data_IF_449336902611
#
_entry.id   IF_449336902611
#
_cell.length_a   1.000
_cell.length_b   1.000
_cell.length_c   1.000
_cell.angle_alpha   90.00
_cell.angle_beta   90.00
_cell.angle_gamma   90.00
#
_symmetry.space_group_name_H-M   'P 1'
#
loop_
_entity.id
_entity.type
_entity.pdbx_description
1 polymer ?
#
# COMPACT_ATOMS: atom_id res chain seq x y z
N UNK A 1 -13.20 -21.27 -45.33
CA UNK A 1 -12.86 -20.12 -44.48
C UNK A 1 -13.81 -19.44 -43.89
N UNK A 2 -14.58 -20.02 -42.72
CA UNK A 2 -15.19 -18.64 -41.92
C UNK A 2 -14.89 -18.00 -40.91
N UNK A 3 -14.48 -16.89 -41.32
CA UNK A 3 -14.00 -15.99 -40.52
C UNK A 3 -15.62 -14.92 -40.70
N UNK A 4 -15.78 -15.69 -38.98
CA UNK A 4 -16.94 -14.86 -38.51
C UNK A 4 -16.14 -13.42 -38.32
N UNK A 5 -17.38 -12.86 -39.43
CA UNK A 5 -17.29 -11.06 -39.79
C UNK A 5 -17.85 -10.32 -38.79
N UNK A 6 -17.31 -10.31 -37.30
CA UNK A 6 -17.42 -9.40 -36.29
C UNK A 6 -17.36 -8.02 -36.32
N UNK A 7 -17.95 -7.23 -36.08
CA UNK A 7 -17.86 -5.90 -36.52
C UNK A 7 -17.33 -5.24 -35.44
N UNK A 8 -16.02 -4.02 -35.51
CA UNK A 8 -15.41 -3.38 -34.72
C UNK A 8 -16.53 -2.41 -33.41
N UNK A 9 -16.23 -2.37 -32.23
CA UNK A 9 -16.30 -0.85 -31.22
C UNK A 9 -16.61 0.81 -32.08
N UNK A 10 -15.84 0.37 -33.20
CA UNK A 10 -15.92 1.74 -34.03
C UNK A 10 -16.90 2.01 -34.88
N UNK A 11 -17.45 0.91 -35.76
CA UNK A 11 -17.81 0.73 -36.97
C UNK A 11 -19.16 0.30 -36.64
N UNK A 12 -19.49 0.01 -35.22
CA UNK A 12 -21.24 0.18 -34.84
C UNK A 12 -22.23 0.70 -35.02
N UNK A 13 -21.67 2.53 -34.91
CA UNK A 13 -22.67 3.52 -35.24
C UNK A 13 -23.38 3.76 -36.65
N UNK A 14 -22.69 2.84 -37.93
CA UNK A 14 -22.90 3.40 -39.02
C UNK A 14 -23.21 1.43 -39.55
N UNK A 15 -23.07 0.59 -38.71
CA UNK A 15 -23.40 -0.22 -38.81
C UNK A 15 -25.26 -0.71 -39.79
N UNK A 16 -25.00 -1.67 -40.56
CA UNK A 16 -26.55 -2.08 -40.80
C UNK A 16 -27.24 -2.89 -39.53
N UNK A 17 -27.14 -3.04 -38.57
CA UNK A 17 -27.69 -3.94 -37.29
C UNK A 17 -28.77 -3.21 -36.78
N UNK A 18 -30.24 -3.65 -36.90
CA UNK A 18 -30.89 -3.16 -36.75
C UNK A 18 -31.33 -3.16 -34.92
N UNK A 19 -31.01 -2.31 -34.49
CA UNK A 19 -31.43 -2.35 -32.97
C UNK A 19 -32.13 -2.37 -32.67
N UNK A 20 -33.12 -2.40 -33.01
CA UNK A 20 -34.85 -2.74 -32.46
C UNK A 20 -35.29 -3.70 -32.44
N UNK A 21 -33.94 -5.03 -33.11
CA UNK A 21 -34.47 -6.55 -33.20
C UNK A 21 -33.57 -7.33 -32.45
N UNK A 22 -32.64 -6.51 -31.69
CA UNK A 22 -31.53 -7.17 -30.89
C UNK A 22 -31.28 -6.07 -29.22
N UNK A 23 -31.11 -7.40 -28.26
CA UNK A 23 -31.14 -7.47 -26.87
C UNK A 23 -29.43 -7.29 -26.65
N UNK A 24 -28.57 -8.24 -27.19
CA UNK A 24 -27.19 -7.74 -27.14
C UNK A 24 -26.92 -7.51 -28.15
N UNK A 25 -25.37 -7.44 -28.72
CA UNK A 25 -24.59 -7.06 -29.72
C UNK A 25 -23.47 -7.63 -29.36
N UNK A 26 -22.33 -8.40 -29.97
CA UNK A 26 -21.00 -9.06 -29.71
C UNK A 26 -20.57 -8.59 -30.61
N UNK A 27 -19.41 -7.61 -30.16
CA UNK A 27 -18.09 -6.59 -30.86
C UNK A 27 -16.90 -7.04 -30.60
N UNK A 28 -15.68 -6.59 -31.57
CA UNK A 28 -14.60 -6.82 -31.60
C UNK A 28 -14.13 -5.29 -31.34
N UNK A 29 -13.40 -5.47 -29.62
CA UNK A 29 -13.15 -3.98 -28.80
C UNK A 29 -12.45 -3.20 -29.64
N UNK A 30 -11.80 -2.55 -30.47
CA UNK A 30 -11.30 -1.44 -31.21
C UNK A 30 -9.55 -1.69 -31.29
N UNK A 31 -9.50 -1.39 -29.52
CA UNK A 31 -8.35 -1.63 -29.19
C UNK A 31 -7.77 -2.43 -28.67
N UNK A 32 -8.15 -3.26 -28.14
CA UNK A 32 -7.81 -4.70 -27.43
C UNK A 32 -7.52 -5.81 -28.36
N UNK A 33 -8.55 -5.79 -29.19
CA UNK A 33 -9.53 -7.31 -30.30
C UNK A 33 -9.55 -8.22 -29.71
N UNK A 34 -10.51 -8.06 -27.96
CA UNK A 34 -11.34 -9.16 -27.86
C UNK A 34 -12.60 -8.90 -27.96
N UNK A 35 -13.06 -10.18 -27.40
CA UNK A 35 -14.58 -9.91 -28.09
C UNK A 35 -15.26 -9.24 -27.05
N UNK A 36 -16.15 -8.41 -27.05
CA UNK A 36 -17.21 -7.39 -25.68
C UNK A 36 -18.17 -7.62 -26.53
N UNK A 37 -19.24 -7.82 -25.61
CA UNK A 37 -20.85 -8.08 -25.42
C UNK A 37 -21.41 -6.55 -25.12
N UNK A 38 -22.58 -5.85 -25.84
CA UNK A 38 -22.97 -4.74 -25.14
C UNK A 38 -24.63 -5.28 -25.24
N UNK A 39 -25.11 -4.74 -24.03
CA UNK A 39 -26.65 -4.88 -23.82
C UNK A 39 -27.11 -3.56 -23.69
N UNK A 40 -28.17 -4.08 -24.34
CA UNK A 40 -29.36 -2.56 -24.55
C UNK A 40 -29.48 -2.02 -23.23
N UNK A 41 -29.26 -0.61 -23.10
CA UNK A 41 -29.66 0.32 -21.73
C UNK A 41 -31.00 0.04 -21.48
N UNK A 42 -31.32 -0.13 -20.58
CA UNK A 42 -33.22 0.01 -19.93
C UNK A 42 -33.58 0.97 -19.07
N UNK A 43 -32.42 1.52 -18.78
CA UNK A 43 -32.71 2.70 -17.56
C UNK A 43 -31.27 3.55 -17.52
N UNK A 44 -31.85 4.92 -17.39
CA UNK A 44 -30.53 5.89 -17.39
C UNK A 44 -30.58 6.57 -18.54
N UNK A 45 -30.14 7.92 -18.34
CA UNK A 45 -29.10 8.40 -19.80
C UNK A 45 -27.62 8.91 -19.81
N UNK A 46 -27.47 7.53 -19.82
CA UNK A 46 -25.73 7.51 -20.02
C UNK A 46 -25.22 8.42 -21.56
N UNK A 47 -23.95 8.73 -21.36
CA UNK A 47 -23.43 9.58 -22.42
C UNK A 47 -22.65 8.33 -23.17
N UNK A 48 -22.67 8.29 -24.35
CA UNK A 48 -22.14 7.94 -25.65
C UNK A 48 -20.83 8.16 -25.33
N UNK A 49 -19.67 7.34 -25.08
CA UNK A 49 -18.46 7.17 -24.77
C UNK A 49 -17.55 6.29 -25.91
N UNK A 50 -18.33 5.33 -26.86
CA UNK A 50 -17.30 4.52 -27.76
C UNK A 50 -16.79 3.51 -27.37
N UNK A 51 -16.84 3.80 -26.29
CA UNK A 51 -15.91 2.34 -25.16
C UNK A 51 -16.95 1.70 -24.26
N UNK A 52 -17.76 2.10 -23.16
CA UNK A 52 -18.19 1.70 -22.33
C UNK A 52 -20.08 1.74 -22.47
N UNK A 53 -20.33 2.95 -23.74
CA UNK A 53 -21.72 3.17 -24.15
C UNK A 53 -21.93 3.26 -25.55
N UNK A 54 -21.82 2.58 -26.44
CA UNK A 54 -22.25 2.87 -27.74
C UNK A 54 -23.83 3.44 -27.66
N UNK A 55 -24.13 4.26 -29.50
CA UNK A 55 -24.71 4.18 -29.78
C UNK A 55 -25.37 4.50 -31.28
N UNK A 56 -27.00 4.02 -31.30
CA UNK A 56 -27.19 3.77 -33.01
C UNK A 56 -28.82 4.23 -32.73
N UNK A 57 -28.95 4.75 -33.75
CA UNK A 57 -30.46 5.13 -33.94
C UNK A 57 -30.87 5.09 -32.97
N UNK A 58 -30.53 6.27 -32.01
CA UNK A 58 -30.70 6.82 -30.96
C UNK A 58 -31.32 5.72 -29.48
N UNK A 59 -30.54 4.43 -30.31
CA UNK A 59 -30.84 3.48 -29.10
C UNK A 59 -29.29 3.00 -28.56
N UNK A 60 -29.11 2.82 -27.29
CA UNK A 60 -27.92 2.62 -26.05
C UNK A 60 -27.43 1.91 -25.48
N UNK A 61 -25.96 1.37 -25.90
CA UNK A 61 -25.88 -0.23 -25.26
C UNK A 61 -24.59 0.09 -24.55
N UNK A 62 -24.73 -0.69 -23.20
CA UNK A 62 -23.93 -0.70 -22.15
C UNK A 62 -22.93 -1.71 -22.09
N UNK A 63 -21.42 -1.49 -22.35
CA UNK A 63 -20.75 -3.24 -22.59
C UNK A 63 -21.03 -3.67 -20.88
N UNK A 64 -20.88 -5.39 -21.32
CA UNK A 64 -20.89 -6.01 -20.33
C UNK A 64 -19.41 -6.49 -19.90
N UNK A 65 -19.59 -5.87 -18.49
CA UNK A 65 -17.81 -6.11 -18.18
C UNK A 65 -17.83 -6.83 -16.51
N UNK A 66 -18.97 -7.30 -15.99
CA UNK A 66 -18.89 -7.62 -14.53
C UNK A 66 -17.89 -7.22 -13.39
N UNK A 67 -18.24 -6.19 -13.55
CA UNK A 67 -17.13 -5.18 -12.18
C UNK A 67 -15.88 -5.56 -12.70
N UNK A 68 -15.08 -5.82 -14.04
CA UNK A 68 -14.02 -5.47 -14.19
C UNK A 68 -13.62 -4.49 -15.25
N UNK A 69 -12.68 -3.62 -15.04
CA UNK A 69 -12.46 -2.82 -15.86
C UNK A 69 -10.99 -3.01 -16.49
N UNK A 70 -10.62 -3.05 -18.37
CA UNK A 70 -9.55 -2.99 -18.19
C UNK A 70 -8.98 -1.66 -19.21
N UNK A 71 -8.42 -1.32 -18.48
CA UNK A 71 -7.68 0.22 -18.43
C UNK A 71 -7.67 0.65 -20.54
N UNK A 72 -6.73 -0.67 -20.95
CA UNK A 72 -6.73 -0.52 -21.93
C UNK A 72 -7.90 -0.46 -23.51
N UNK A 73 -9.35 -0.65 -22.63
CA UNK A 73 -10.30 -0.30 -23.33
C UNK A 73 -10.46 1.17 -24.25
N UNK A 74 -9.70 2.42 -22.68
CA UNK A 74 -9.80 3.67 -23.00
C UNK A 74 -8.57 4.31 -23.61
N UNK A 75 -7.57 3.14 -24.41
CA UNK A 75 -6.40 3.35 -25.31
C UNK A 75 -4.88 2.54 -25.08
N UNK A 76 -4.11 2.52 -26.05
CA UNK A 76 -2.94 1.13 -25.92
C UNK A 76 -1.74 2.09 -25.17
N UNK A 77 -2.06 3.01 -24.40
CA UNK A 77 -0.78 4.06 -24.13
C UNK A 77 -0.03 3.32 -22.84
N UNK A 78 -0.73 2.21 -21.99
CA UNK A 78 -0.63 2.27 -20.78
C UNK A 78 0.10 3.10 -19.85
N UNK A 79 -0.65 4.22 -19.67
CA UNK A 79 -0.47 5.46 -19.34
C UNK A 79 -1.26 5.96 -18.15
N UNK A 80 -1.16 7.33 -17.24
CA UNK A 80 -1.91 7.41 -16.19
C UNK A 80 -3.47 8.36 -17.17
N UNK A 81 -3.09 8.64 -18.56
CA UNK A 81 -4.29 8.90 -19.16
C UNK A 81 -5.77 7.59 -19.09
N UNK A 82 -5.40 6.47 -19.45
CA UNK A 82 -6.38 5.12 -19.60
C UNK A 82 -6.60 4.75 -18.29
N UNK A 83 -5.10 4.47 -16.83
CA UNK A 83 -6.21 4.70 -15.52
C UNK A 83 -7.01 5.41 -15.26
N UNK A 84 -6.95 6.95 -15.30
CA UNK A 84 -7.79 7.66 -14.63
C UNK A 84 -9.48 7.95 -15.31
N UNK A 85 -9.30 7.45 -16.65
CA UNK A 85 -10.46 7.18 -17.62
C UNK A 85 -11.15 5.29 -17.50
N UNK A 86 -10.33 4.79 -17.08
CA UNK A 86 -11.04 3.28 -16.64
C UNK A 86 -11.37 3.61 -14.79
N UNK A 87 -10.77 4.36 -14.05
CA UNK A 87 -10.83 5.18 -12.57
C UNK A 87 -12.46 6.11 -12.95
N UNK A 88 -12.53 6.68 -13.56
CA UNK A 88 -13.77 7.54 -13.88
C UNK A 88 -14.88 6.84 -14.38
N UNK A 89 -14.61 5.66 -15.33
CA UNK A 89 -15.89 4.91 -15.82
C UNK A 89 -16.15 3.31 -14.41
N UNK A 90 -15.63 3.44 -13.73
CA UNK A 90 -16.03 2.51 -12.50
C UNK A 90 -17.30 3.06 -11.49
N UNK A 91 -17.67 1.75 -11.12
CA UNK A 91 -18.60 1.46 -10.29
C UNK A 91 -17.65 1.74 -9.17
N UNK A 92 -18.47 1.93 -7.92
CA UNK A 92 -18.09 1.60 -6.74
C UNK A 92 -17.71 -0.06 -6.12
N UNK A 93 -17.12 -0.17 -5.77
CA UNK A 93 -16.74 -1.60 -5.74
C UNK A 93 -15.71 -2.50 -6.91
N UNK A 94 -16.06 -1.49 -8.10
CA UNK A 94 -15.08 -2.32 -9.20
C UNK A 94 -13.71 -2.60 -9.28
N UNK A 95 -13.45 -4.08 -9.99
CA UNK A 95 -11.82 -3.80 -10.47
C UNK A 95 -11.18 -3.33 -11.70
N UNK A 96 -10.44 -2.71 -11.16
CA UNK A 96 -9.40 -1.94 -12.70
C UNK A 96 -8.27 -3.07 -12.34
N UNK A 97 -8.34 -4.03 -13.51
CA UNK A 97 -7.02 -4.67 -14.18
C UNK A 97 -6.01 -4.17 -15.02
N UNK A 98 -4.49 -4.47 -13.56
CA UNK A 98 -3.88 -3.56 -14.41
C UNK A 98 -2.49 -4.83 -15.06
N UNK A 99 -2.34 -4.74 -16.35
CA UNK A 99 -1.92 -5.78 -17.42
C UNK A 99 -0.03 -5.09 -18.03
N UNK A 100 0.85 -5.66 -17.30
CA UNK A 100 1.74 -5.46 -17.25
C UNK A 100 2.14 -3.93 -17.08
N UNK A 101 3.17 -2.81 -17.44
CA UNK A 101 3.79 -1.85 -16.77
C UNK A 101 3.04 -0.56 -17.52
N UNK A 102 2.35 0.26 -16.89
CA UNK A 102 1.72 1.41 -16.40
C UNK A 102 2.82 2.97 -16.09
N UNK A 103 2.53 3.42 -16.86
CA UNK A 103 3.91 5.08 -17.05
C UNK A 103 2.82 6.05 -16.09
N UNK A 104 3.14 6.45 -15.19
CA UNK A 104 2.20 7.82 -14.87
C UNK A 104 3.34 8.77 -14.22
N UNK A 105 2.75 9.83 -15.12
CA UNK A 105 3.56 11.16 -14.97
C UNK A 105 2.49 12.36 -14.15
N UNK A 106 1.61 11.36 -13.72
CA UNK A 106 0.73 12.72 -12.80
C UNK A 106 -0.15 11.79 -11.97
N UNK A 107 -0.59 12.84 -10.69
CA UNK A 107 -1.27 11.84 -9.43
C UNK A 107 -2.18 11.17 -10.32
N UNK A 108 -3.02 9.97 -9.48
CA UNK A 108 -3.96 9.21 -9.24
C UNK A 108 -5.27 9.25 -8.36
N UNK A 109 -5.94 9.86 -8.75
CA UNK A 109 -7.26 10.28 -7.86
C UNK A 109 -8.03 9.13 -7.88
N UNK A 110 -8.48 9.17 -6.52
CA UNK A 110 -9.54 7.65 -6.32
C UNK A 110 -10.39 8.39 -5.13
N UNK A 111 -12.01 8.09 -5.65
CA UNK A 111 -13.13 9.20 -4.52
C UNK A 111 -14.17 8.29 -4.87
N UNK A 112 -13.86 6.97 -5.07
CA UNK A 112 -14.59 5.78 -4.73
C UNK A 112 -13.91 4.40 -4.52
N UNK A 113 -14.67 3.32 -3.49
CA UNK A 113 -14.37 2.07 -3.11
C UNK A 113 -13.84 1.32 -4.49
N UNK A 114 -12.50 0.68 -4.77
CA UNK A 114 -12.13 0.06 -5.67
C UNK A 114 -11.05 -0.70 -5.62
N UNK A 115 -10.68 -1.73 -6.10
CA UNK A 115 -9.85 -2.75 -6.71
C UNK A 115 -9.04 -2.67 -7.34
N UNK A 116 -7.55 -2.49 -7.09
CA UNK A 116 -6.18 -2.65 -8.50
C UNK A 116 -6.01 -4.09 -8.48
N UNK A 117 -6.23 -5.02 -9.77
CA UNK A 117 -5.74 -6.34 -9.20
C UNK A 117 -4.75 -6.21 -10.08
N UNK A 118 -3.55 -6.74 -10.26
CA UNK A 118 -2.29 -6.64 -10.80
C UNK A 118 -2.17 -8.60 -10.96
N UNK A 119 -1.58 -8.55 -12.05
CA UNK A 119 -0.88 -10.57 -11.91
C UNK A 119 0.72 -10.34 -12.24
N UNK A 120 0.91 -10.26 -10.98
CA UNK A 120 2.72 -11.03 -10.60
C UNK A 120 2.68 -12.31 -10.07
N UNK A 121 4.36 -12.36 -10.77
CA UNK A 121 4.76 -13.89 -10.85
C UNK A 121 5.67 -14.22 -9.58
N UNK A 122 5.30 -13.49 -8.61
CA UNK A 122 5.71 -13.68 -7.16
C UNK A 122 4.84 -14.31 -6.24
N UNK A 123 3.46 -14.23 -6.95
CA UNK A 123 2.71 -15.37 -5.99
C UNK A 123 2.22 -16.63 -6.88
N UNK A 124 3.23 -17.22 -7.92
CA UNK A 124 2.68 -18.47 -8.84
C UNK A 124 1.63 -18.00 -9.94
N UNK A 125 1.07 -16.99 -10.17
CA UNK A 125 -0.34 -16.31 -10.85
C UNK A 125 0.31 -16.13 -12.34
N UNK A 126 1.99 -16.40 -12.44
CA UNK A 126 1.97 -15.73 -13.90
C UNK A 126 2.94 -16.38 -14.81
N UNK A 127 1.53 -17.16 -15.57
CA UNK A 127 2.28 -18.78 -16.42
C UNK A 127 3.14 -18.05 -17.62
N UNK A 128 3.43 -16.65 -18.14
CA UNK A 128 4.21 -16.38 -18.95
C UNK A 128 4.06 -14.90 -19.43
N UNK A 129 5.33 -14.18 -19.47
CA UNK A 129 5.43 -13.24 -20.87
C UNK A 129 5.25 -11.66 -20.66
N UNK A 130 4.24 -11.58 -18.97
CA UNK A 130 4.08 -9.94 -18.78
C UNK A 130 4.96 -9.57 -17.79
N UNK A 131 5.58 -8.70 -18.05
CA UNK A 131 6.67 -7.78 -17.25
C UNK A 131 5.75 -7.08 -15.91
N UNK A 132 5.74 -7.81 -14.73
CA UNK A 132 5.21 -8.18 -13.40
C UNK A 132 4.49 -6.72 -13.49
N UNK A 133 2.76 -6.90 -13.45
CA UNK A 133 1.76 -5.60 -13.52
C UNK A 133 2.32 -4.83 -12.28
N UNK A 134 2.84 -3.35 -12.89
CA UNK A 134 3.37 -2.10 -12.33
C UNK A 134 3.06 -1.25 -12.60
N UNK A 135 2.86 -0.05 -11.79
CA UNK A 135 2.03 1.08 -11.86
C UNK A 135 3.89 2.24 -11.61
N UNK A 136 4.44 2.58 -12.74
CA UNK A 136 5.57 2.82 -12.47
C UNK A 136 5.65 4.81 -12.33
N UNK A 137 6.14 5.14 -11.48
CA UNK A 137 5.77 6.90 -11.35
C UNK A 137 7.21 7.46 -11.71
N UNK A 138 7.99 7.49 -12.92
CA UNK A 138 9.11 7.95 -13.28
C UNK A 138 9.51 8.94 -13.39
N UNK A 139 8.39 9.77 -14.34
CA UNK A 139 8.35 11.15 -14.93
C UNK A 139 7.46 12.03 -14.05
N UNK A 140 7.00 11.80 -12.54
CA UNK A 140 5.96 12.32 -12.08
C UNK A 140 6.44 13.68 -11.71
N UNK A 141 5.95 14.61 -12.25
CA UNK A 141 6.16 16.32 -12.52
C UNK A 141 6.50 16.53 -10.68
N UNK A 142 7.42 17.10 -10.53
CA UNK A 142 7.89 18.02 -9.43
C UNK A 142 7.18 18.84 -8.92
N UNK A 143 5.64 18.59 -8.91
CA UNK A 143 4.97 19.58 -8.44
C UNK A 143 4.53 19.92 -6.53
N UNK A 144 5.26 20.58 -6.40
CA UNK A 144 6.00 21.10 -5.06
C UNK A 144 3.95 20.86 -4.07
N UNK A 145 3.23 20.74 -4.78
CA UNK A 145 1.41 20.93 -4.41
C UNK A 145 1.14 19.88 -4.25
N UNK A 146 1.62 18.53 -5.30
CA UNK A 146 1.33 17.14 -5.01
C UNK A 146 1.97 16.21 -4.02
N UNK A 147 1.65 16.16 -3.03
CA UNK A 147 2.28 14.93 -1.89
C UNK A 147 2.11 13.53 -2.27
N UNK A 148 1.60 12.61 -2.90
CA UNK A 148 1.45 11.83 -3.55
C UNK A 148 1.04 10.95 -4.65
N UNK A 149 1.63 10.06 -5.12
CA UNK A 149 1.15 9.47 -6.51
C UNK A 149 0.00 9.22 -6.56
N UNK A 150 -0.93 8.04 -5.48
CA UNK A 150 -1.90 7.62 -5.19
C UNK A 150 -2.27 8.27 -4.10
N UNK A 151 -3.34 9.10 -4.49
CA UNK A 151 -4.25 9.46 -3.10
C UNK A 151 -6.07 8.66 -3.43
N UNK A 152 -6.54 8.28 -2.62
CA UNK A 152 -6.88 7.69 -2.07
C UNK A 152 -8.01 8.27 -0.98
N UNK A 153 -9.62 8.91 -1.34
CA UNK A 153 -10.25 9.15 -0.66
C UNK A 153 -11.74 8.69 -0.28
N UNK A 154 -11.06 7.17 -0.19
CA UNK A 154 -11.90 5.99 -0.70
C UNK A 154 -11.54 4.90 -0.56
N UNK A 155 -11.92 3.86 0.21
CA UNK A 155 -11.14 2.26 0.22
C UNK A 155 -10.59 1.54 -0.71
N UNK A 156 -9.24 1.45 -0.79
CA UNK A 156 -8.33 1.01 -1.80
C UNK A 156 -8.14 -0.11 -1.73
N UNK A 157 -8.33 -1.29 -2.56
CA UNK A 157 -7.70 -2.97 -2.20
C UNK A 157 -6.69 -2.84 -3.48
N UNK A 158 -5.14 -3.13 -3.58
CA UNK A 158 -4.45 -3.11 -4.33
C UNK A 158 -3.62 -5.01 -3.84
N UNK A 159 -3.47 -5.71 -5.32
CA UNK A 159 -3.59 -6.94 -4.93
C UNK A 159 -2.52 -7.35 -6.52
N UNK A 160 -1.44 -7.89 -6.38
CA UNK A 160 -0.81 -8.47 -7.09
C UNK A 160 -0.27 -7.63 -7.78
N UNK A 161 0.25 -6.62 -7.12
CA UNK A 161 0.75 -4.98 -8.15
C UNK A 161 1.79 -4.82 -7.72
N UNK A 162 2.57 -4.00 -8.12
CA UNK A 162 3.81 -3.37 -7.90
C UNK A 162 4.07 -1.88 -8.33
N UNK A 163 3.61 -1.39 -7.14
CA UNK A 163 3.49 0.29 -7.19
C UNK A 163 5.15 1.24 -6.88
N UNK A 164 5.71 1.44 -8.07
CA UNK A 164 7.30 2.16 -8.58
C UNK A 164 7.66 3.32 -8.48
N UNK A 165 8.71 3.83 -7.18
CA UNK A 165 8.43 5.28 -7.51
C UNK A 165 10.07 5.58 -8.24
N UNK A 166 10.06 6.58 -8.31
CA UNK A 166 11.94 6.70 -9.04
C UNK A 166 12.67 7.53 -7.87
N UNK A 167 12.72 7.11 -6.60
CA UNK A 167 13.66 7.86 -5.26
C UNK A 167 12.86 9.36 -5.62
N UNK A 168 11.90 9.55 -5.30
CA UNK A 168 11.12 10.78 -5.95
C UNK A 168 11.03 11.47 -4.42
N UNK A 169 11.84 12.72 -3.80
CA UNK A 169 11.88 13.13 -2.94
C UNK A 169 10.65 14.28 -2.70
N UNK A 170 10.03 13.73 -0.94
CA UNK A 170 9.00 14.76 -1.06
C UNK A 170 7.62 13.58 -0.96
N UNK A 171 8.19 12.91 -1.75
CA UNK A 171 6.25 11.72 -2.43
C UNK A 171 6.54 10.99 -1.33
N UNK A 172 4.85 10.61 -1.42
CA UNK A 172 4.29 9.08 -0.90
C UNK A 172 3.88 8.24 -2.00
N UNK A 173 4.18 7.07 -1.71
CA UNK A 173 3.70 6.52 -3.12
C UNK A 173 1.96 5.96 -2.89
N UNK A 174 1.72 5.53 -1.86
CA UNK A 174 0.22 5.35 -1.71
C UNK A 174 -0.08 6.26 -0.15
N UNK A 175 -0.91 7.45 -0.88
CA UNK A 175 -1.87 8.43 0.66
C UNK A 175 -3.55 7.87 0.80
N UNK A 176 -4.10 6.81 1.41
CA UNK A 176 -5.45 6.97 1.91
C UNK A 176 -5.78 8.17 2.90
N UNK A 177 -6.20 8.86 2.98
CA UNK A 177 -6.87 10.08 3.40
C UNK A 177 -8.81 9.71 3.72
N UNK A 178 -9.32 9.49 5.13
CA UNK A 178 -10.39 9.26 5.16
C UNK A 178 -10.85 11.04 5.71
N UNK A 179 -12.17 10.89 4.88
CA UNK A 179 -12.64 12.87 4.71
C UNK A 179 -14.17 12.35 5.53
N UNK A 180 -14.68 11.03 5.69
CA UNK A 180 -15.80 11.19 5.92
C UNK A 180 -16.10 10.02 7.45
N UNK A 181 -16.89 10.33 8.49
CA UNK A 181 -16.83 9.35 9.57
C UNK A 181 -17.55 7.93 9.17
N UNK A 182 -18.16 8.21 7.61
CA UNK A 182 -19.12 6.96 7.45
C UNK A 182 -19.54 7.03 5.78
N UNK A 183 -18.91 5.64 5.33
CA UNK A 183 -18.10 4.51 6.27
C UNK A 183 -16.51 4.76 6.65
N UNK A 184 -15.75 3.79 7.07
CA UNK A 184 -14.75 3.85 7.35
C UNK A 184 -14.24 3.89 6.32
N UNK A 185 -13.01 4.25 5.79
CA UNK A 185 -12.02 4.21 4.41
C UNK A 185 -11.00 3.19 5.05
N UNK A 186 -10.40 2.11 4.10
CA UNK A 186 -9.39 1.08 4.28
C UNK A 186 -8.75 0.97 3.17
N UNK A 187 -6.99 0.58 3.33
CA UNK A 187 -6.40 0.40 2.35
C UNK A 187 -6.26 -1.06 2.55
N UNK A 188 -6.51 -2.24 1.90
CA UNK A 188 -5.88 -3.46 2.03
C UNK A 188 -5.07 -3.66 0.67
N UNK A 189 -3.26 -4.35 0.97
CA UNK A 189 -2.54 -4.22 0.60
C UNK A 189 -2.32 -6.26 0.57
N UNK A 190 -2.52 -6.79 -0.53
CA UNK A 190 -2.84 -7.73 -0.78
C UNK A 190 -1.60 -8.42 -1.80
N UNK A 191 -0.16 -9.57 -0.89
CA UNK A 191 0.47 -9.68 -1.84
C UNK A 191 0.97 -8.10 -3.14
N UNK A 192 1.13 -6.81 -2.41
CA UNK A 192 1.34 -5.76 -3.05
C UNK A 192 2.62 -5.59 -2.70
N UNK A 193 3.32 -4.66 -3.92
CA UNK A 193 4.76 -4.21 -3.23
C UNK A 193 5.07 -2.45 -3.51
N UNK A 194 5.40 -2.10 -2.80
CA UNK A 194 5.34 -0.59 -2.86
C UNK A 194 6.81 0.20 -2.11
N UNK A 195 7.82 0.81 -3.13
CA UNK A 195 8.98 0.94 -3.23
C UNK A 195 9.43 1.98 -3.88
N UNK A 196 10.71 2.77 -3.52
CA UNK A 196 10.98 3.86 -3.97
C UNK A 196 10.77 5.01 -3.89
N UNK A 197 10.06 5.29 -2.81
CA UNK A 197 9.72 6.28 -2.21
C UNK A 197 9.94 7.32 -0.70
N UNK A 198 9.59 8.30 -0.82
CA UNK A 198 10.41 8.75 0.70
C UNK A 198 9.73 8.49 1.43
N UNK A 199 7.76 8.24 1.48
CA UNK A 199 7.02 7.86 2.10
C UNK A 199 6.57 6.76 1.13
N UNK A 200 6.76 5.22 1.98
CA UNK A 200 5.78 4.28 1.11
C UNK A 200 4.29 4.17 1.08
N UNK A 201 3.48 4.08 2.26
CA UNK A 201 2.41 4.39 2.29
C UNK A 201 2.19 4.97 3.90
N UNK A 202 1.10 6.21 3.31
CA UNK A 202 0.21 6.68 4.73
C UNK A 202 -0.74 6.99 4.58
N UNK A 203 -1.58 6.39 5.77
CA UNK A 203 -2.70 6.22 6.02
C UNK A 203 -3.63 7.11 7.45
N UNK A 204 -4.79 8.08 6.90
CA UNK A 204 -5.09 9.01 8.10
C UNK A 204 -6.18 8.47 8.43
N UNK A 205 -6.53 8.22 9.75
CA UNK A 205 -8.21 7.78 10.10
C UNK A 205 -8.53 6.95 9.23
N UNK A 206 -8.03 5.69 9.06
CA UNK A 206 -8.63 4.29 8.39
C UNK A 206 -8.64 3.61 9.53
N UNK A 207 -9.89 2.59 8.82
CA UNK A 207 -10.45 1.55 9.95
C UNK A 207 -10.49 0.38 9.42
N UNK A 208 -9.75 -0.58 10.05
CA UNK A 208 -9.45 -2.01 9.22
C UNK A 208 -8.81 -1.99 8.20
N UNK A 209 -7.32 -1.61 8.38
CA UNK A 209 -6.54 -1.42 6.80
C UNK A 209 -5.62 -3.07 7.27
N UNK A 210 -5.66 -3.42 6.22
CA UNK A 210 -4.98 -5.06 6.11
C UNK A 210 -3.79 -4.74 4.51
N UNK A 211 -2.15 -5.64 5.14
CA UNK A 211 -1.18 -5.88 4.83
C UNK A 211 -1.29 -7.49 4.85
N UNK A 212 -1.14 -8.26 3.60
CA UNK A 212 -0.72 -9.37 3.71
C UNK A 212 0.04 -9.76 2.72
N UNK A 213 1.28 -10.58 3.33
CA UNK A 213 2.10 -11.09 2.37
C UNK A 213 2.49 -10.02 1.11
N UNK A 214 2.94 -8.64 1.84
CA UNK A 214 2.96 -7.62 1.05
C UNK A 214 4.48 -7.09 1.29
N UNK A 215 4.61 -6.01 0.36
CA UNK A 215 6.49 -5.17 0.77
C UNK A 215 6.04 -3.97 0.76
N UNK A 216 6.51 -2.92 1.77
CA UNK A 216 6.78 -1.81 1.28
C UNK A 216 8.62 -1.55 2.04
N UNK A 217 9.20 -1.00 0.97
CA UNK A 217 10.47 -1.39 0.99
C UNK A 217 11.56 -0.07 0.17
N UNK A 218 12.39 0.17 0.45
CA UNK A 218 13.43 1.24 -0.06
C UNK A 218 12.88 2.70 0.48
N UNK A 219 12.10 3.26 1.42
CA UNK A 219 11.75 3.83 1.74
C UNK A 219 12.80 4.55 2.73
N UNK A 220 12.86 5.99 3.33
CA UNK A 220 13.65 6.19 4.35
C UNK A 220 12.25 6.12 5.73
N UNK A 221 10.79 6.44 5.28
CA UNK A 221 9.75 5.75 5.90
C UNK A 221 8.48 5.13 4.86
N UNK A 222 8.62 3.68 5.33
CA UNK A 222 8.37 3.05 4.93
C UNK A 222 6.53 2.88 4.98
N UNK A 223 6.16 3.01 6.07
CA UNK A 223 4.51 3.15 6.71
C UNK A 223 4.31 4.05 7.58
N UNK A 224 3.11 5.22 7.49
CA UNK A 224 2.95 6.12 8.51
C UNK A 224 1.28 5.51 8.49
N UNK A 225 1.04 5.34 9.65
CA UNK A 225 -0.27 5.34 9.81
C UNK A 225 -0.67 6.27 11.71
N UNK A 226 -1.88 7.22 11.12
CA UNK A 226 -2.35 8.26 11.63
C UNK A 226 -3.69 8.08 11.88
N UNK A 227 -4.28 8.17 13.52
CA UNK A 227 -5.79 7.71 14.20
C UNK A 227 -6.20 6.73 13.42
N UNK A 228 -5.01 5.55 12.97
CA UNK A 228 -5.79 4.56 12.24
C UNK A 228 -6.85 3.37 13.65
N UNK A 229 -7.50 2.60 13.50
CA UNK A 229 -7.92 1.56 14.08
C UNK A 229 -8.09 0.32 13.72
N UNK A 230 -7.84 -0.67 14.39
CA UNK A 230 -7.70 -2.02 13.82
C UNK A 230 -6.62 -2.44 12.82
N UNK A 231 -5.91 -1.74 12.79
CA UNK A 231 -4.60 -2.00 12.18
C UNK A 231 -4.14 -3.71 12.21
N UNK A 232 -4.09 -5.02 11.19
CA UNK A 232 -3.54 -6.15 10.85
C UNK A 232 -2.48 -6.53 10.04
N UNK A 233 -1.71 -6.79 10.29
CA UNK A 233 -0.46 -6.92 8.91
C UNK A 233 -0.03 -8.36 9.16
N UNK A 234 -0.05 -9.31 8.17
CA UNK A 234 0.46 -10.65 8.27
C UNK A 234 1.31 -11.06 7.14
N UNK A 235 2.49 -11.04 7.55
CA UNK A 235 3.77 -11.33 6.60
C UNK A 235 3.71 -10.22 5.72
N UNK A 236 4.48 -9.44 6.36
CA UNK A 236 4.57 -7.63 5.91
C UNK A 236 6.22 -7.70 6.05
N UNK A 237 6.54 -7.44 5.15
CA UNK A 237 8.38 -7.13 5.09
C UNK A 237 8.66 -5.30 4.61
N UNK A 238 9.02 -4.85 5.58
CA UNK A 238 9.37 -3.59 5.67
C UNK A 238 11.16 -3.32 5.65
N UNK A 239 11.36 -2.48 4.98
CA UNK A 239 13.02 -2.37 4.22
C UNK A 239 12.99 -0.99 4.41
N UNK A 240 14.40 -0.52 5.23
CA UNK A 240 15.28 0.63 4.67
C UNK A 240 15.86 0.77 3.50
N UNK A 241 16.21 1.96 2.55
CA UNK A 241 16.77 2.11 1.26
C UNK A 241 16.17 3.45 0.56
N UNK A 242 16.77 3.98 0.10
CA UNK A 242 16.82 4.66 -0.78
C UNK A 242 18.17 5.49 -1.40
N UNK A 243 18.02 5.07 -3.23
CA UNK A 243 19.10 5.06 -3.71
C UNK A 243 20.42 6.42 -3.68
N UNK A 244 19.69 7.56 -2.85
CA UNK A 244 20.15 9.13 -3.42
C UNK A 244 20.35 9.46 -1.96
N UNK A 245 19.98 9.34 -1.24
CA UNK A 245 19.82 10.20 0.21
C UNK A 245 21.57 9.70 0.95
N UNK A 246 22.33 10.56 1.53
CA UNK A 246 23.83 9.93 2.23
C UNK A 246 22.95 11.10 3.99
N UNK A 247 22.13 11.02 4.05
CA UNK A 247 21.88 11.32 5.46
C UNK A 247 20.29 11.28 5.86
N UNK A 248 19.50 9.90 6.44
CA UNK A 248 18.50 10.28 6.57
C UNK A 248 18.57 9.11 8.32
N UNK A 249 17.87 9.88 8.74
CA UNK A 249 17.34 9.02 10.46
C UNK A 249 15.70 8.06 9.90
N UNK A 250 16.24 7.15 9.37
CA UNK A 250 15.24 6.09 8.68
C UNK A 250 14.42 5.87 9.76
N UNK A 251 12.78 5.61 9.75
CA UNK A 251 12.08 4.89 10.36
C UNK A 251 11.02 4.38 10.07
N UNK A 252 10.95 2.81 10.11
CA UNK A 252 10.67 2.08 9.45
C UNK A 252 8.77 2.58 9.05
N UNK A 253 7.99 1.94 10.88
CA UNK A 253 6.91 2.10 10.69
C UNK A 253 6.46 3.45 11.89
N UNK A 254 5.43 4.26 11.60
CA UNK A 254 5.30 5.39 12.22
C UNK A 254 3.62 5.57 12.78
N UNK A 255 3.64 5.30 14.16
CA UNK A 255 2.23 5.44 14.96
C UNK A 255 1.70 6.33 15.36
N UNK A 256 1.16 7.08 15.02
CA UNK A 256 0.44 8.36 15.86
C UNK A 256 -0.59 8.16 16.26
N UNK A 257 -1.30 9.00 17.14
CA UNK A 257 -2.02 9.71 17.83
C UNK A 257 -3.63 8.43 17.53
N UNK A 258 -3.11 7.24 19.05
CA UNK A 258 -4.21 6.30 19.20
C UNK A 258 -3.92 5.03 18.36
N UNK A 259 -3.27 5.12 17.71
CA UNK A 259 -3.42 4.15 16.28
C UNK A 259 -3.33 2.75 16.91
N UNK A 260 -3.56 1.96 16.75
CA UNK A 260 -3.48 0.85 17.39
C UNK A 260 -3.69 -0.91 15.75
N UNK A 261 -1.99 -1.10 16.14
CA UNK A 261 -1.28 -2.38 14.85
C UNK A 261 -1.18 -3.54 15.52
N UNK A 262 -1.50 -4.80 14.47
CA UNK A 262 -1.33 -6.15 15.00
C UNK A 262 -0.51 -6.67 14.04
N UNK A 263 0.45 -7.22 14.33
CA UNK A 263 1.93 -7.51 12.93
C UNK A 263 2.03 -8.98 13.72
N UNK A 264 1.81 -10.02 12.38
CA UNK A 264 2.10 -11.39 12.56
C UNK A 264 2.79 -11.96 11.60
N UNK A 265 4.39 -12.39 11.59
CA UNK A 265 4.94 -12.59 10.68
C UNK A 265 5.59 -11.87 10.07
N UNK A 266 6.90 -11.64 9.15
CA UNK A 266 7.44 -10.29 8.34
C UNK A 266 8.66 -9.68 8.95
N UNK A 267 9.33 -8.88 8.53
CA UNK A 267 10.42 -8.25 8.68
C UNK A 267 10.20 -6.42 8.63
N UNK A 268 11.29 -6.29 9.50
CA UNK A 268 11.67 -5.07 9.42
C UNK A 268 12.99 -4.46 9.85
N UNK A 269 13.57 -3.93 8.34
CA UNK A 269 15.07 -3.91 8.30
C UNK A 269 15.43 -3.01 8.17
N UNK A 270 16.92 -2.69 8.55
CA UNK A 270 17.90 -1.74 8.17
C UNK A 270 17.34 -0.70 8.50
N UNK A 271 16.74 0.11 9.22
CA UNK A 271 16.53 1.34 9.79
C UNK A 271 17.42 1.79 10.41
N UNK A 272 18.02 2.89 10.07
CA UNK A 272 18.73 3.20 11.38
C UNK A 272 18.55 4.09 12.49
N UNK A 273 17.56 4.67 12.54
CA UNK A 273 16.70 5.17 13.75
C UNK A 273 15.74 4.13 14.47
N UNK A 274 14.75 4.00 13.54
CA UNK A 274 13.87 3.08 14.53
C UNK A 274 13.28 2.21 13.65
N UNK A 275 13.15 0.70 13.92
CA UNK A 275 12.31 0.11 13.09
C UNK A 275 10.55 0.95 13.30
N UNK A 276 10.62 0.99 14.40
CA UNK A 276 9.26 1.31 14.91
C UNK A 276 9.00 2.38 15.62
N UNK A 277 8.11 3.68 15.50
CA UNK A 277 8.15 4.69 16.56
C UNK A 277 6.29 4.84 16.89
N UNK A 278 6.15 4.99 17.92
CA UNK A 278 4.92 4.99 18.43
C UNK A 278 5.26 6.44 19.25
N UNK A 279 3.89 6.80 18.32
CA UNK A 279 3.41 7.90 19.31
C UNK A 279 1.97 7.99 20.17
N UNK A 280 2.08 7.92 21.45
CA UNK A 280 0.62 7.60 21.81
C UNK A 280 -0.17 6.62 21.64
N UNK A 281 0.40 5.24 20.87
CA UNK A 281 -0.12 4.60 20.22
C UNK A 281 0.71 2.86 20.69
N UNK A 282 -0.32 2.09 20.14
CA UNK A 282 0.01 0.57 20.64
C UNK A 282 0.26 -0.23 19.34
N UNK A 283 1.00 -1.31 19.63
CA UNK A 283 1.75 -2.09 18.79
C UNK A 283 1.46 -3.86 19.26
N UNK A 284 1.54 -4.67 18.64
CA UNK A 284 1.49 -6.18 18.94
C UNK A 284 2.13 -6.54 17.84
N UNK A 285 3.51 -7.11 18.20
CA UNK A 285 4.27 -7.70 17.06
C UNK A 285 4.60 -8.92 17.65
N UNK A 286 4.11 -9.78 17.01
CA UNK A 286 4.50 -11.60 17.02
C UNK A 286 4.57 -12.26 15.66
N UNK A 287 6.38 -12.86 16.14
CA UNK A 287 6.90 -13.61 14.92
C UNK A 287 7.60 -12.25 13.90
N UNK A 288 8.09 -11.42 14.56
CA UNK A 288 8.72 -10.46 13.59
C UNK A 288 9.58 -10.82 13.79
N UNK A 289 10.92 -10.67 12.91
CA UNK A 289 12.31 -10.83 12.35
C UNK A 289 12.42 -8.78 12.40
N UNK A 290 13.56 -8.74 13.26
CA UNK A 290 13.86 -6.82 12.95
C UNK A 290 15.72 -7.49 12.78
N UNK A 291 15.57 -6.26 12.02
CA UNK A 291 17.47 -6.40 11.71
C UNK A 291 17.71 -4.51 11.90
N UNK A 292 18.47 -4.46 12.49
CA UNK A 292 19.53 -2.75 12.25
C UNK A 292 20.44 -3.04 11.56
N UNK A 293 20.53 -2.24 10.81
CA UNK A 293 21.83 -2.10 10.09
C UNK A 293 22.52 -0.44 9.80
N UNK A 294 23.29 -0.34 10.52
CA UNK A 294 24.03 0.98 10.06
C UNK A 294 23.56 1.68 11.18
N UNK A 295 23.05 1.21 12.53
CA UNK A 295 22.46 2.25 13.60
C UNK A 295 23.44 2.90 14.37
N UNK A 296 22.87 4.25 15.06
CA UNK A 296 23.71 4.23 16.34
C UNK A 296 23.35 4.48 17.27
N UNK A 297 23.85 4.93 18.92
CA UNK A 297 23.77 4.44 20.07
C UNK A 297 22.13 4.95 20.31
N UNK A 298 21.24 5.41 19.73
CA UNK A 298 19.97 5.57 19.52
C UNK A 298 19.06 4.61 18.62
N UNK A 299 19.40 3.96 18.10
CA UNK A 299 18.97 2.66 17.10
C UNK A 299 17.87 2.07 17.89
N UNK A 300 16.53 1.46 17.61
CA UNK A 300 16.02 0.58 18.44
C UNK A 300 15.13 -0.07 17.19
N UNK A 301 14.48 -1.36 17.78
CA UNK A 301 13.81 -2.08 17.03
C UNK A 301 12.47 -1.35 17.25
N UNK A 302 11.99 -1.08 18.21
CA UNK A 302 10.44 -0.32 18.46
C UNK A 302 11.52 0.69 19.30
N UNK A 303 10.69 2.11 18.79
CA UNK A 303 10.87 3.41 20.08
C UNK A 303 9.29 3.65 20.25
N UNK A 304 9.66 4.21 21.92
CA UNK A 304 8.19 5.02 22.70
C UNK A 304 8.74 6.29 22.44
N UNK A 305 7.80 7.39 22.12
CA UNK A 305 8.04 8.82 21.71
C UNK A 305 7.29 9.35 22.94
N UNK A 306 6.16 9.18 22.75
CA UNK A 306 5.19 9.70 24.51
C UNK A 306 5.08 8.92 24.98
N UNK A 307 4.04 9.30 26.35
CA UNK A 307 3.41 8.90 27.07
C UNK A 307 2.14 7.67 26.72
N UNK A 308 1.59 7.03 27.02
CA UNK A 308 0.68 6.35 26.56
C UNK A 308 0.80 4.90 25.23
N UNK A 309 2.21 5.47 25.19
CA UNK A 309 2.87 3.80 23.98
C UNK A 309 2.35 2.47 25.00
N UNK A 310 2.23 1.94 23.72
CA UNK A 310 1.81 -0.53 24.13
C UNK A 310 2.55 -0.56 23.13
N UNK A 311 3.61 -1.96 23.71
CA UNK A 311 4.33 -2.73 23.25
C UNK A 311 3.76 -4.05 23.88
N UNK A 312 3.78 -4.76 22.55
CA UNK A 312 3.62 -6.26 23.27
C UNK A 312 4.64 -7.25 21.87
N UNK A 313 5.38 -7.91 22.42
CA UNK A 313 6.31 -8.26 21.30
C UNK A 313 6.18 -9.68 22.20
N UNK A 314 6.05 -10.97 20.85
CA UNK A 314 6.28 -12.33 21.63
C UNK A 314 6.97 -13.06 20.05
N UNK A 315 7.57 -14.23 20.99
CA UNK A 315 8.35 -14.74 19.72
C UNK A 315 9.05 -13.93 18.60
N UNK A 316 9.27 -12.86 18.42
CA UNK A 316 10.18 -12.43 17.78
C UNK A 316 11.57 -12.56 17.82
N UNK A 317 12.87 -12.09 16.94
CA UNK A 317 13.70 -12.34 16.68
C UNK A 317 13.76 -11.30 16.56
N UNK A 318 15.20 -10.59 17.05
CA UNK A 318 16.17 -9.43 16.82
C UNK A 318 17.45 -9.56 15.96
N UNK A 319 17.83 -9.20 14.96
CA UNK A 319 19.64 -9.23 14.98
C UNK A 319 19.69 -7.87 15.08
N UNK A 320 20.53 -7.52 16.14
CA UNK A 320 21.41 -6.47 16.73
C UNK A 320 23.06 -6.49 16.23
N UNK A 321 23.24 -5.63 14.72
CA UNK A 321 24.15 -5.50 14.20
C UNK A 321 25.36 -4.56 15.13
N UNK A 322 26.75 -4.52 14.78
CA UNK A 322 28.14 -4.19 15.30
C UNK A 322 27.94 -2.87 15.30
N UNK A 323 28.55 -1.67 16.48
CA UNK A 323 29.59 -0.68 16.66
C UNK A 323 28.77 0.08 16.99
N UNK A 324 27.37 -0.09 17.64
CA UNK A 324 26.79 1.22 18.01
C UNK A 324 26.10 0.71 18.98
N UNK A 325 25.59 1.38 20.06
CA UNK A 325 24.48 0.69 21.33
C UNK A 325 23.00 0.69 20.79
N UNK A 326 22.73 -0.43 19.71
CA UNK A 326 21.33 -0.49 19.58
C UNK A 326 20.61 -1.40 20.85
N UNK A 327 19.05 -1.13 20.63
CA UNK A 327 18.23 -1.74 21.88
C UNK A 327 16.78 -2.11 21.17
N UNK A 328 16.41 -3.15 21.52
CA UNK A 328 15.21 -3.73 20.95
C UNK A 328 13.59 -3.05 21.46
N UNK A 329 13.91 -2.37 22.50
CA UNK A 329 12.99 -1.15 22.67
C UNK A 329 13.28 -0.01 23.83
N UNK A 330 13.58 1.12 23.02
CA UNK A 330 13.61 2.57 23.52
C UNK A 330 12.68 3.24 24.02
N UNK A 331 12.25 3.65 25.28
CA UNK A 331 11.91 4.49 26.11
C UNK A 331 12.19 6.20 25.81
N UNK A 332 12.01 7.40 25.28
CA UNK A 332 13.23 8.35 25.23
C UNK A 332 13.08 8.92 26.59
N UNK A 333 13.90 10.08 27.18
CA UNK A 333 13.82 10.74 28.42
C UNK A 333 12.24 11.84 28.60
N UNK A 334 11.82 11.70 27.44
CA UNK A 334 9.92 12.47 28.11
C UNK A 334 9.02 11.60 28.12
N UNK A 335 9.36 10.18 28.04
CA UNK A 335 8.30 9.13 28.57
C UNK A 335 8.19 9.13 30.19
N UNK A 336 7.21 9.70 30.60
CA UNK A 336 6.91 8.66 32.03
C UNK A 336 5.90 7.77 32.23
N UNK A 337 5.26 7.35 31.45
CA UNK A 337 4.22 6.06 30.98
C UNK A 337 4.10 5.43 29.49
N UNK A 338 4.25 4.13 30.12
CA UNK A 338 4.61 3.55 28.94
C UNK A 338 3.80 1.85 29.11
N UNK A 339 3.50 0.86 28.23
CA UNK A 339 3.65 -0.51 28.70
C UNK A 339 4.22 -1.26 28.00
N UNK A 340 5.24 -2.44 28.28
CA UNK A 340 6.05 -3.03 27.24
C UNK A 340 5.83 -4.92 27.87
N UNK A 341 5.56 -5.51 27.12
CA UNK A 341 5.37 -6.47 27.05
C UNK A 341 6.21 -7.47 26.37
N UNK A 342 7.15 -8.60 26.83
CA UNK A 342 7.42 -9.08 26.11
C UNK A 342 8.54 -10.36 26.20
N UNK A 343 7.84 -11.58 25.54
CA UNK A 343 8.04 -12.91 25.93
C UNK A 343 8.28 -14.06 24.60
N UNK A 344 8.78 -15.05 25.14
CA UNK A 344 9.74 -15.95 24.11
C UNK A 344 10.38 -14.84 22.84
N UNK A 345 11.15 -14.02 22.82
CA UNK A 345 11.79 -13.27 21.82
C UNK A 345 13.32 -13.97 21.72
N UNK A 346 14.05 -14.05 20.78
CA UNK A 346 15.16 -14.67 20.55
C UNK A 346 16.03 -13.27 20.42
N UNK A 347 16.97 -12.88 20.74
CA UNK A 347 17.88 -11.61 20.56
C UNK A 347 19.94 -12.59 19.92
N UNK A 348 20.02 -12.48 18.91
CA UNK A 348 21.12 -12.50 18.28
C UNK A 348 22.35 -11.20 18.51
N UNK A 349 23.20 -11.68 18.78
CA UNK A 349 24.25 -10.73 18.74
C UNK A 349 25.70 -10.99 17.93
N UNK A 350 26.43 -10.20 17.40
CA UNK A 350 27.59 -10.30 16.99
C UNK A 350 28.79 -9.89 18.01
N UNK A 351 28.35 -9.64 18.68
CA UNK A 351 30.11 -9.04 19.40
C UNK A 351 29.54 -9.09 20.84
N UNK A 352 30.32 -8.80 22.36
CA UNK A 352 30.38 -8.90 23.45
C UNK A 352 30.07 -7.20 24.22
N UNK A 353 30.01 -6.45 23.13
CA UNK A 353 29.94 -4.76 23.79
C UNK A 353 28.10 -4.63 24.22
N UNK A 354 28.01 -3.69 24.34
CA UNK A 354 26.82 -3.20 25.50
C UNK A 354 25.28 -3.04 24.28
N UNK A 355 24.91 -4.08 24.54
CA UNK A 355 23.45 -4.13 23.73
C UNK A 355 22.49 -3.97 24.69
N UNK A 356 21.26 -2.99 24.85
CA UNK A 356 20.49 -3.09 25.82
C UNK A 356 18.81 -3.66 25.26
N UNK A 357 18.57 -4.70 25.70
CA UNK A 357 17.93 -5.09 25.25
C UNK A 357 16.45 -4.46 25.81
N UNK A 358 16.24 -3.58 26.68
CA UNK A 358 15.58 -2.14 27.12
C UNK A 358 16.17 -1.14 27.45
N UNK A 359 15.81 -0.22 26.85
CA UNK A 359 16.38 0.92 27.65
C UNK A 359 15.77 1.99 27.82
N UNK A 360 15.46 2.61 29.08
CA UNK A 360 14.37 3.33 29.60
C UNK A 360 15.34 4.34 30.30
N UNK A 361 15.66 5.56 29.44
CA UNK A 361 15.66 6.99 29.97
C UNK A 361 14.91 8.07 30.52
N UNK A 362 15.40 8.04 31.93
CA UNK A 362 14.16 9.24 32.93
C UNK A 362 15.30 9.62 33.76
N UNK A 363 15.06 10.92 34.03
CA UNK A 363 15.33 11.66 35.08
C UNK A 363 14.64 11.08 36.46
N UNK A 364 13.77 10.81 36.93
CA UNK A 364 13.08 10.74 37.79
C UNK A 364 11.75 9.34 37.52
N UNK A 365 12.31 8.54 38.29
CA UNK A 365 11.70 6.78 38.01
C UNK A 365 10.77 6.32 38.87
N UNK A 366 10.06 7.64 39.98
CA UNK A 366 9.26 7.63 41.05
C UNK A 366 7.56 7.39 40.39
N UNK A 367 7.27 8.57 39.07
CA UNK A 367 6.09 8.01 38.69
C UNK A 367 6.21 7.18 37.52
N UNK A 368 7.19 6.42 37.04
CA UNK A 368 7.10 5.46 36.27
C UNK A 368 5.91 4.27 36.61
N UNK A 369 4.76 4.11 35.88
CA UNK A 369 4.01 2.59 35.41
C UNK A 369 4.81 1.75 34.28
N UNK A 370 5.75 1.28 34.27
CA UNK A 370 6.41 0.41 33.44
C UNK A 370 6.52 -0.89 33.93
N UNK A 371 4.97 -1.54 33.85
CA UNK A 371 4.54 -2.92 33.70
C UNK A 371 5.66 -3.74 32.65
N UNK A 372 6.70 -4.17 32.92
CA UNK A 372 7.72 -5.40 32.10
C UNK A 372 7.37 -7.06 32.70
N UNK A 373 6.47 -7.97 32.11
CA UNK A 373 6.24 -9.03 31.74
C UNK A 373 7.27 -9.78 31.17
N UNK A 374 8.16 -10.93 31.22
CA UNK A 374 9.31 -11.12 30.54
C UNK A 374 10.48 -11.10 31.04
N UNK A 375 11.38 -12.16 30.37
CA UNK A 375 12.92 -12.06 31.03
C UNK A 375 13.53 -11.01 30.97
N UNK A 376 14.05 -10.35 31.80
CA UNK A 376 14.67 -9.06 31.88
C UNK A 376 15.74 -10.02 32.02
N UNK A 377 17.32 -9.94 30.61
CA UNK A 377 18.03 -10.51 30.88
C UNK A 377 19.17 -8.45 31.33
N UNK A 378 19.47 -8.72 32.95
CA UNK A 378 20.04 -7.58 33.11
C UNK A 378 21.77 -8.39 32.63
N UNK A 379 22.68 -7.49 31.76
CA UNK A 379 23.85 -7.09 31.43
C UNK A 379 24.36 -6.36 32.31
N UNK A 380 25.04 -6.78 33.11
CA UNK A 380 26.06 -5.69 34.10
C UNK A 380 27.39 -5.41 33.03
#
# INVERSE_FOLDING_TARGET
MNTLNLLETNDFPTSNINVNQVTIVTLIDSSTKELANFKKVTSGTPVADGIMYLQKDGVLFERDYNGVINPEWFGPGKTHIELKAAIKAAQVNDTILIRGQYRCSEQIKINKALMFLGQNYINGNDVGGNKSSRINFNDFANDPAIDSCIEAKASLCIRNLVIFGNSMPGKIGINVINVSKTPDYSLTLDSAVVQNFEIGVKITEGYYNRFVNSYIGYCPTCLVLDKCYNVFASSLSIRAGYEKSTSLNDKGIVLYNGTNMTMFGGSVESFSDAGISLYSSKISCLGIYFEAANGTDKTSCIRLMDNNCRSATISCHAYLQNKHASSFVHAVPAVTSAYVYSKNNHFEYETEWFVSTYRFEGTNFEEYTIDISGIIIKTI
#
